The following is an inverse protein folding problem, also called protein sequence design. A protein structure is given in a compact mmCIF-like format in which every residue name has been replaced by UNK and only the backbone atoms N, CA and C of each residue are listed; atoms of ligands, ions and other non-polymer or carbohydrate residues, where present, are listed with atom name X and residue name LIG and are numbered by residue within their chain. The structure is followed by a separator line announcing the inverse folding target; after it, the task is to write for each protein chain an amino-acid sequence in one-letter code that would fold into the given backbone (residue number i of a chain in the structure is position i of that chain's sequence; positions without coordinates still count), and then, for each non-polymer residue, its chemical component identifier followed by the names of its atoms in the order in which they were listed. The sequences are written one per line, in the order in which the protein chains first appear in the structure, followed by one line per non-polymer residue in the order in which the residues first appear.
data_IF_871868585206
#
_entry.id   IF_871868585206
#
_cell.length_a   1.000
_cell.length_b   1.000
_cell.length_c   1.000
_cell.angle_alpha   90.00
_cell.angle_beta   90.00
_cell.angle_gamma   90.00
#
_symmetry.space_group_name_H-M   'P 1'
#
loop_
_entity.id
_entity.type
_entity.pdbx_description
1 polymer ?
#
# COMPACT_ATOMS: atom_id res chain seq x y z
N UNK A 1 11.68 -6.44 60.36
CA UNK A 1 12.81 -5.75 59.54
C UNK A 1 12.60 -5.91 57.88
N UNK A 2 12.52 -5.04 57.28
CA UNK A 2 12.44 -5.50 55.76
C UNK A 2 13.35 -4.85 55.13
N UNK A 3 13.33 -5.72 54.26
CA UNK A 3 15.41 -6.09 53.11
C UNK A 3 14.73 -4.60 52.52
N UNK A 4 16.36 -3.44 52.71
CA UNK A 4 16.27 -2.84 51.86
C UNK A 4 16.71 -3.40 50.65
N UNK A 5 15.82 -3.31 49.35
CA UNK A 5 16.27 -3.22 48.14
C UNK A 5 17.13 -1.89 47.53
N UNK A 6 18.43 -2.74 47.23
CA UNK A 6 19.22 -1.49 46.63
C UNK A 6 18.62 -1.53 45.54
N UNK A 7 18.14 -0.26 44.73
CA UNK A 7 18.10 0.13 43.78
C UNK A 7 19.46 -0.13 42.94
N UNK A 8 19.80 -0.96 41.98
CA UNK A 8 21.12 -0.89 41.37
C UNK A 8 21.23 0.60 40.17
N UNK A 9 22.65 0.76 40.22
CA UNK A 9 22.83 1.99 39.43
C UNK A 9 22.36 1.55 37.88
N UNK A 10 21.29 2.49 37.04
CA UNK A 10 20.97 2.13 35.81
C UNK A 10 22.41 2.03 35.04
N UNK A 11 22.83 1.25 34.25
CA UNK A 11 23.85 0.60 33.79
C UNK A 11 24.03 1.66 32.28
N UNK A 12 24.85 2.42 31.98
CA UNK A 12 25.43 3.53 30.82
C UNK A 12 25.10 2.10 29.51
N UNK A 13 24.14 2.37 28.57
CA UNK A 13 24.34 1.43 27.32
C UNK A 13 25.23 2.09 26.36
N UNK A 14 26.28 1.31 26.23
CA UNK A 14 27.38 1.52 24.89
C UNK A 14 26.95 0.82 24.00
N UNK A 15 26.24 2.06 22.92
CA UNK A 15 25.86 1.64 21.71
C UNK A 15 27.03 1.18 20.54
N UNK A 16 28.26 1.49 20.82
CA UNK A 16 29.23 0.98 20.24
C UNK A 16 29.62 -0.46 20.43
N UNK A 17 29.88 -0.31 21.80
CA UNK A 17 29.69 -1.91 22.80
C UNK A 17 28.98 -2.64 22.04
N UNK A 18 27.40 -2.36 22.07
CA UNK A 18 26.62 -3.22 21.62
C UNK A 18 26.46 -3.85 20.46
N UNK A 19 26.93 -3.10 19.39
CA UNK A 19 27.06 -3.41 17.85
C UNK A 19 28.55 -4.13 17.33
N UNK A 20 29.73 -4.21 18.73
CA UNK A 20 30.64 -4.60 18.75
C UNK A 20 31.54 -4.14 17.60
N UNK A 21 31.54 -2.82 17.78
CA UNK A 21 32.13 -1.96 16.58
C UNK A 21 33.26 -0.89 17.19
N UNK A 22 34.30 -0.07 16.65
CA UNK A 22 34.80 0.63 17.45
C UNK A 22 34.08 2.08 17.22
N UNK A 23 34.76 3.11 18.09
CA UNK A 23 33.82 4.32 18.20
C UNK A 23 34.48 5.40 16.77
N UNK A 24 35.43 4.88 16.43
CA UNK A 24 35.59 5.35 14.45
C UNK A 24 35.26 4.38 13.77
N UNK A 25 34.23 3.74 13.87
CA UNK A 25 32.97 2.54 12.52
C UNK A 25 33.11 3.59 11.72
N UNK A 26 33.65 3.33 10.54
CA UNK A 26 32.27 3.73 9.82
C UNK A 26 31.42 3.72 9.60
N UNK A 27 30.37 4.58 8.56
CA UNK A 27 28.48 4.13 8.62
C UNK A 27 28.31 2.57 7.90
N UNK A 28 28.57 2.26 7.05
CA UNK A 28 29.52 0.91 6.38
C UNK A 28 29.55 -0.35 7.30
N UNK A 29 30.41 -0.32 8.03
CA UNK A 29 30.44 -0.84 8.92
C UNK A 29 29.45 -1.39 10.40
N UNK A 30 28.97 -0.09 10.99
CA UNK A 30 27.66 0.06 11.85
C UNK A 30 26.79 -0.75 10.98
N UNK A 31 26.39 -0.82 9.73
CA UNK A 31 25.18 -1.31 8.75
C UNK A 31 25.63 -3.06 9.07
N UNK A 32 26.53 -3.26 8.45
CA UNK A 32 27.29 -4.71 8.48
C UNK A 32 27.26 -5.51 9.69
N UNK A 33 27.52 -4.45 10.90
CA UNK A 33 27.35 -5.16 12.24
C UNK A 33 26.09 -5.63 12.71
N UNK A 34 25.00 -4.62 12.23
CA UNK A 34 24.01 -4.39 12.60
C UNK A 34 22.98 -5.71 11.60
N UNK A 35 22.92 -5.67 10.55
CA UNK A 35 22.73 -6.83 9.99
C UNK A 35 23.03 -8.40 10.05
N UNK A 36 24.58 -8.47 10.43
CA UNK A 36 24.86 -9.62 11.12
C UNK A 36 24.22 -10.20 12.17
N UNK A 37 24.05 -9.24 13.70
CA UNK A 37 23.82 -9.61 14.57
C UNK A 37 21.89 -9.40 14.98
N UNK A 38 21.52 -8.71 13.85
CA UNK A 38 20.41 -8.80 14.01
C UNK A 38 19.79 -10.29 13.42
N UNK A 39 20.48 -10.76 12.63
CA UNK A 39 20.15 -12.51 12.36
C UNK A 39 20.57 -13.08 13.41
N UNK A 40 21.01 -13.22 13.96
CA UNK A 40 21.43 -13.93 14.99
C UNK A 40 20.06 -13.78 16.26
N UNK A 41 19.77 -12.24 16.12
CA UNK A 41 18.95 -12.28 17.53
C UNK A 41 17.25 -12.25 17.21
N UNK A 42 16.93 -12.17 15.63
CA UNK A 42 15.95 -12.23 15.53
C UNK A 42 15.07 -12.94 16.11
N UNK A 43 13.78 -12.70 16.44
CA UNK A 43 12.76 -13.47 17.63
C UNK A 43 12.44 -14.98 16.99
N UNK A 44 12.13 -14.89 15.75
CA UNK A 44 11.58 -16.24 14.94
C UNK A 44 12.53 -16.79 14.61
N UNK A 45 14.30 -17.23 14.50
CA UNK A 45 15.13 -17.98 14.25
C UNK A 45 16.22 -18.18 15.93
N UNK A 46 16.18 -17.02 16.88
CA UNK A 46 17.08 -17.16 17.96
C UNK A 46 16.29 -17.70 19.08
N UNK A 47 17.03 -19.15 19.71
CA UNK A 47 16.35 -19.35 20.61
C UNK A 47 16.62 -19.17 22.32
N UNK A 48 17.58 -18.13 22.19
CA UNK A 48 18.48 -17.25 23.44
C UNK A 48 16.77 -16.73 24.44
N UNK A 49 16.33 -16.95 25.41
CA UNK A 49 15.48 -16.16 26.30
C UNK A 49 15.78 -14.98 25.90
N UNK A 50 16.70 -13.81 25.80
CA UNK A 50 16.96 -12.55 25.82
C UNK A 50 16.73 -12.44 24.76
N UNK A 51 16.76 -12.95 23.31
CA UNK A 51 16.83 -12.74 22.21
C UNK A 51 15.54 -11.63 21.94
N UNK A 52 15.05 -11.26 22.25
CA UNK A 52 13.96 -9.92 21.98
C UNK A 52 14.46 -8.64 22.71
N UNK A 53 15.05 -8.70 23.57
CA UNK A 53 15.58 -7.38 24.50
C UNK A 53 16.87 -7.31 24.09
N UNK A 54 17.63 -8.03 23.41
CA UNK A 54 18.98 -7.97 22.82
C UNK A 54 18.99 -7.35 21.04
N UNK A 55 17.56 -7.91 20.58
CA UNK A 55 17.02 -7.44 19.43
C UNK A 55 16.89 -5.88 19.05
N UNK A 56 15.46 -5.27 20.58
CA UNK A 56 15.32 -4.07 20.73
C UNK A 56 16.71 -3.08 20.99
N UNK A 57 17.62 -3.60 21.72
CA UNK A 57 18.85 -2.56 22.26
C UNK A 57 19.65 -2.41 21.12
N UNK A 58 19.73 -3.55 20.15
CA UNK A 58 20.45 -3.39 18.78
C UNK A 58 19.90 -2.75 17.92
N UNK A 59 18.54 -2.70 17.76
CA UNK A 59 17.95 -1.83 16.82
C UNK A 59 17.95 -0.29 17.30
N UNK A 60 17.78 0.05 18.82
CA UNK A 60 17.98 1.36 19.18
C UNK A 60 19.56 1.51 19.25
N UNK A 61 20.21 0.84 19.26
CA UNK A 61 22.02 1.56 19.15
C UNK A 61 21.89 1.76 17.36
N UNK A 62 21.35 0.97 16.26
CA UNK A 62 21.58 1.01 14.94
C UNK A 62 21.01 2.57 14.83
N UNK A 63 19.36 2.60 14.96
CA UNK A 63 19.09 3.97 14.98
C UNK A 63 19.91 5.08 15.24
N UNK A 64 20.12 5.49 16.09
CA UNK A 64 21.28 6.21 16.88
C UNK A 64 22.87 6.60 16.23
N UNK A 65 23.28 5.25 15.59
CA UNK A 65 24.58 5.55 15.20
C UNK A 65 25.14 5.10 13.60
N UNK A 66 23.29 5.29 13.20
CA UNK A 66 23.21 5.69 11.52
C UNK A 66 23.63 6.58 10.55
N UNK A 67 23.11 7.52 11.53
CA UNK A 67 22.67 9.21 11.53
C UNK A 67 23.94 9.78 11.96
N UNK A 68 24.79 10.90 11.04
CA UNK A 68 25.56 11.17 11.31
C UNK A 68 25.60 12.55 12.49
N UNK A 69 24.43 13.27 12.57
CA UNK A 69 23.98 13.94 13.60
C UNK A 69 23.41 13.61 14.93
N UNK A 70 22.77 12.30 14.80
CA UNK A 70 22.72 11.87 15.94
C UNK A 70 23.61 11.22 16.44
N UNK A 71 24.44 10.49 15.87
CA UNK A 71 25.76 10.09 16.12
C UNK A 71 26.77 11.01 17.04
N UNK A 72 27.00 12.38 16.21
CA UNK A 72 27.84 13.27 16.97
C UNK A 72 27.37 14.10 18.53
N UNK A 73 25.79 13.69 18.46
CA UNK A 73 24.64 14.01 19.89
C UNK A 73 25.27 12.98 21.20
N UNK A 74 25.19 11.55 20.32
CA UNK A 74 25.86 10.70 21.49
C UNK A 74 27.00 10.59 21.85
N UNK A 75 27.92 10.57 21.05
CA UNK A 75 29.05 11.07 21.25
C UNK A 75 29.49 12.07 21.81
N UNK A 76 28.63 13.67 21.80
CA UNK A 76 29.39 15.04 22.82
C UNK A 76 28.74 14.08 24.53
N UNK A 77 27.41 13.18 24.12
CA UNK A 77 26.86 13.10 25.61
C UNK A 77 27.87 11.93 26.64
N UNK A 78 28.62 11.26 25.82
CA UNK A 78 29.60 9.77 26.05
C UNK A 78 30.63 10.76 26.68
N UNK A 79 31.13 12.01 26.10
CA UNK A 79 31.93 12.59 26.08
C UNK A 79 31.85 13.71 27.69
N UNK A 80 30.91 13.95 27.65
CA UNK A 80 30.25 14.93 28.95
C UNK A 80 30.12 14.21 30.09
N UNK A 81 29.63 12.55 29.65
CA UNK A 81 30.21 12.03 31.12
C UNK A 81 30.91 11.10 31.73
N UNK A 82 32.46 11.03 30.37
CA UNK A 82 33.35 10.47 31.03
C UNK A 82 34.35 11.99 31.88
N UNK A 83 34.06 13.00 31.75
CA UNK A 83 34.69 13.68 32.10
C UNK A 83 34.49 13.93 33.27
N UNK A 84 32.94 13.66 34.10
CA UNK A 84 32.52 13.93 35.86
C UNK A 84 32.20 14.96 36.07
N UNK A 85 31.42 15.09 37.16
CA UNK A 85 30.91 16.44 37.22
C UNK A 85 32.13 17.73 37.87
N UNK A 86 31.93 18.78 37.30
CA UNK A 86 33.04 19.80 37.45
C UNK A 86 32.26 20.47 39.02
N UNK A 87 33.30 20.51 39.88
CA UNK A 87 33.20 20.85 41.12
C UNK A 87 33.30 22.49 40.94
N UNK A 88 32.05 23.45 41.34
CA UNK A 88 32.42 24.80 41.52
C UNK A 88 32.37 26.07 40.13
N UNK A 89 31.47 26.33 39.85
CA UNK A 89 31.36 27.70 39.61
C UNK A 89 29.80 28.83 40.58
N UNK A 90 29.74 28.45 41.22
CA UNK A 90 28.62 29.66 41.93
C UNK A 90 29.34 31.20 41.62
N UNK A 91 28.33 31.73 40.45
CA UNK A 91 28.38 33.39 39.94
C UNK A 91 27.08 34.01 39.80
N UNK A 92 26.62 34.58 40.25
CA UNK A 92 26.28 35.73 39.95
C UNK A 92 24.67 35.35 39.10
N UNK A 93 23.90 35.97 39.34
CA UNK A 93 22.31 36.64 38.89
C UNK A 93 22.55 37.30 37.90
N UNK A 94 22.09 37.43 36.63
CA UNK A 94 21.23 38.34 35.28
C UNK A 94 20.08 37.47 35.05
N UNK A 95 19.28 38.53 35.01
CA UNK A 95 17.78 37.92 34.33
C UNK A 95 17.96 38.10 32.69
N UNK A 96 18.33 36.95 32.29
CA UNK A 96 18.27 36.66 30.51
C UNK A 96 18.67 36.23 29.33
N UNK A 97 19.22 35.14 29.75
CA UNK A 97 19.75 33.64 29.36
C UNK A 97 19.34 32.11 29.96
N UNK A 98 18.45 32.08 29.85
CA UNK A 98 18.26 30.41 29.33
C UNK A 98 18.72 29.54 28.46
N UNK A 99 19.81 29.16 28.96
CA UNK A 99 20.52 27.76 28.39
C UNK A 99 20.22 26.90 29.59
N UNK A 100 19.69 25.90 29.10
CA UNK A 100 19.19 24.82 29.87
C UNK A 100 20.42 24.06 30.95
N UNK A 101 19.86 24.71 32.27
CA UNK A 101 20.65 23.72 32.98
C UNK A 101 20.42 22.38 33.55
N UNK A 102 20.75 21.94 32.64
CA UNK A 102 20.61 20.03 33.40
C UNK A 102 20.94 19.72 34.59
N UNK A 103 19.64 19.68 35.20
CA UNK A 103 20.26 19.13 36.87
C UNK A 103 20.30 17.42 36.95
N UNK A 104 21.52 17.30 38.08
CA UNK A 104 22.16 15.90 37.91
C UNK A 104 20.71 14.58 38.48
N UNK A 105 19.39 15.09 38.40
CA UNK A 105 17.98 14.29 39.12
C UNK A 105 17.53 13.78 37.37
N UNK A 106 18.10 14.59 36.38
CA UNK A 106 17.31 14.65 34.97
C UNK A 106 17.93 13.18 34.01
N UNK A 107 19.01 12.26 34.52
CA UNK A 107 19.62 11.39 33.87
C UNK A 107 19.46 10.29 33.52
N UNK A 108 17.82 9.68 33.65
CA UNK A 108 17.77 8.96 33.46
C UNK A 108 17.54 8.40 32.12
N UNK A 109 18.63 7.75 31.06
CA UNK A 109 18.46 6.98 29.98
C UNK A 109 18.44 7.59 29.07
N UNK A 110 19.45 7.90 28.02
CA UNK A 110 19.62 8.84 26.98
C UNK A 110 18.59 8.32 25.88
N UNK A 111 17.86 7.01 25.84
CA UNK A 111 16.84 7.02 25.45
C UNK A 111 15.70 7.76 25.25
N UNK A 112 15.34 7.95 26.45
CA UNK A 112 14.19 9.29 27.15
C UNK A 112 14.71 10.69 26.70
N UNK A 113 16.29 11.02 26.71
CA UNK A 113 16.31 12.38 26.13
C UNK A 113 16.39 12.57 24.69
N UNK A 114 16.70 11.14 24.26
CA UNK A 114 16.61 11.11 22.87
C UNK A 114 15.60 11.09 22.34
N UNK A 115 14.09 10.42 23.04
CA UNK A 115 13.15 10.37 22.56
C UNK A 115 12.20 11.65 22.68
N UNK A 116 12.35 12.72 23.78
CA UNK A 116 11.97 13.98 23.85
C UNK A 116 12.63 14.99 22.94
N UNK A 117 13.94 14.46 22.08
CA UNK A 117 15.00 15.55 21.03
C UNK A 117 14.58 15.34 20.15
N UNK A 118 14.33 14.09 19.27
CA UNK A 118 14.19 13.90 18.39
C UNK A 118 13.18 12.26 17.83
N UNK A 119 12.27 12.12 18.75
CA UNK A 119 11.14 11.37 19.16
C UNK A 119 9.67 11.65 18.50
N UNK A 120 9.62 12.57 17.39
CA UNK A 120 8.75 13.12 17.17
C UNK A 120 8.07 11.74 15.76
N UNK A 121 8.49 10.63 15.15
CA UNK A 121 8.41 10.05 14.21
C UNK A 121 8.05 8.53 14.75
N UNK A 122 7.77 8.43 15.67
CA UNK A 122 7.39 6.33 16.19
C UNK A 122 6.61 6.26 17.61
N UNK A 123 5.32 7.02 17.47
CA UNK A 123 4.50 6.35 18.39
C UNK A 123 3.02 6.27 18.20
N UNK A 124 2.54 5.30 17.37
CA UNK A 124 1.41 4.81 17.84
C UNK A 124 1.09 4.08 18.26
N UNK A 125 0.26 3.89 19.46
CA UNK A 125 -0.31 2.92 20.53
C UNK A 125 0.36 2.99 22.48
N UNK A 126 -0.33 3.43 22.77
CA UNK A 126 -0.53 3.01 24.48
C UNK A 126 -0.20 4.78 24.85
N UNK A 127 -1.61 5.40 25.02
CA UNK A 127 -2.24 5.40 26.51
C UNK A 127 -2.03 6.71 27.31
N UNK A 128 -3.40 7.28 27.60
CA UNK A 128 -3.63 8.11 28.40
C UNK A 128 -2.90 9.79 28.68
N UNK A 129 -3.83 10.78 29.14
CA UNK A 129 -3.89 12.28 28.75
C UNK A 129 -3.28 12.80 30.33
N UNK A 130 -1.82 13.46 30.32
CA UNK A 130 -2.02 14.07 31.34
C UNK A 130 -1.92 15.43 30.98
N UNK A 131 -3.06 16.36 31.66
CA UNK A 131 -3.03 17.92 30.84
C UNK A 131 -1.73 18.79 31.77
N UNK A 132 -1.39 19.27 30.86
CA UNK A 132 -0.14 20.84 31.33
C UNK A 132 -0.62 22.01 30.01
N UNK A 133 -1.12 23.15 30.05
CA UNK A 133 -1.18 23.96 29.31
C UNK A 133 0.01 24.99 29.37
N UNK A 134 0.35 24.65 28.38
CA UNK A 134 2.05 25.78 27.81
C UNK A 134 1.96 25.72 26.39
N UNK A 135 1.86 27.08 26.38
CA UNK A 135 2.55 28.14 25.11
C UNK A 135 2.83 27.31 23.94
N UNK A 136 1.70 27.86 23.03
CA UNK A 136 1.74 27.85 21.60
C UNK A 136 2.76 27.65 20.22
N UNK A 137 3.77 26.98 20.56
CA UNK A 137 4.51 26.45 19.77
C UNK A 137 3.99 25.84 18.23
N UNK A 138 2.84 26.38 17.05
CA UNK A 138 2.70 25.95 15.81
C UNK A 138 3.77 24.70 15.91
N UNK A 139 3.12 23.66 16.26
CA UNK A 139 3.98 21.96 15.66
C UNK A 139 3.48 22.03 13.94
N UNK A 140 4.62 21.82 14.07
CA UNK A 140 5.27 22.00 12.48
C UNK A 140 4.22 20.19 12.05
N UNK A 141 2.86 20.07 11.56
CA UNK A 141 2.49 19.51 11.70
C UNK A 141 1.87 18.57 9.84
N UNK A 142 2.28 17.61 9.70
CA UNK A 142 2.21 17.16 8.66
C UNK A 142 0.61 17.25 8.20
N UNK A 143 0.36 17.89 6.48
CA UNK A 143 -1.31 17.38 6.30
C UNK A 143 -1.50 15.83 6.44
N UNK A 144 -2.75 16.05 6.90
CA UNK A 144 -3.58 14.78 6.62
C UNK A 144 -4.19 14.10 4.86
N UNK A 145 -3.66 13.03 4.79
CA UNK A 145 -3.61 12.10 3.86
C UNK A 145 -5.56 12.07 3.38
N UNK A 146 -5.52 12.63 2.18
CA UNK A 146 -6.50 12.55 2.01
C UNK A 146 -7.15 11.42 0.61
N UNK A 147 -8.54 11.05 0.75
CA UNK A 147 -8.96 9.80 0.09
C UNK A 147 -10.36 10.48 -1.00
N UNK A 148 -9.85 9.88 -2.23
CA UNK A 148 -11.44 10.27 -2.81
C UNK A 148 -10.80 8.79 -4.23
N UNK A 149 -12.49 8.47 -4.60
CA UNK A 149 -12.82 7.49 -5.55
C UNK A 149 -12.98 8.40 -7.31
N UNK A 150 -12.69 7.67 -8.14
CA UNK A 150 -12.55 8.01 -9.52
C UNK A 150 -13.45 7.10 -10.09
N UNK A 151 -14.51 7.24 -10.81
CA UNK A 151 -15.09 6.01 -11.71
C UNK A 151 -14.63 6.80 -13.55
N UNK A 152 -14.23 4.98 -14.11
CA UNK A 152 -14.03 5.13 -15.11
C UNK A 152 -14.55 4.00 -15.88
N UNK A 153 -14.55 4.36 -17.13
CA UNK A 153 -15.10 3.70 -17.91
C UNK A 153 -13.89 2.67 -18.03
N UNK A 154 -14.46 1.42 -18.42
CA UNK A 154 -13.76 -0.19 -19.18
C UNK A 154 -12.48 0.60 -20.13
N UNK A 155 -12.95 1.21 -21.11
CA UNK A 155 -12.39 1.54 -21.70
C UNK A 155 -11.10 2.60 -21.63
N UNK A 156 -11.53 3.40 -21.06
CA UNK A 156 -10.61 4.67 -19.97
C UNK A 156 -9.55 3.61 -19.47
N UNK A 157 -10.01 2.95 -18.56
CA UNK A 157 -8.94 1.70 -17.92
C UNK A 157 -7.87 0.94 -17.99
N UNK A 158 -8.72 0.47 -19.78
CA UNK A 158 -7.65 0.03 -20.47
C UNK A 158 -6.62 0.79 -21.14
N UNK A 159 -7.12 2.05 -22.22
CA UNK A 159 -6.41 2.79 -22.44
C UNK A 159 -5.27 3.61 -22.28
N UNK A 160 -5.55 4.02 -20.50
CA UNK A 160 -5.24 4.96 -19.81
C UNK A 160 -6.31 6.27 -19.91
N UNK A 161 -5.73 7.23 -19.45
CA UNK A 161 -7.15 8.68 -19.58
C UNK A 161 -6.23 9.31 -18.61
N UNK A 162 -6.30 10.67 -18.72
CA UNK A 162 -6.43 11.78 -17.73
C UNK A 162 -7.75 12.57 -17.50
N UNK A 163 -7.86 12.75 -15.91
CA UNK A 163 -9.04 12.57 -15.70
C UNK A 163 -8.90 13.91 -14.48
N UNK A 164 -9.60 14.96 -14.66
CA UNK A 164 -9.57 15.98 -13.62
C UNK A 164 -10.93 16.04 -12.34
N UNK A 165 -10.45 15.62 -11.20
CA UNK A 165 -11.56 15.94 -9.98
C UNK A 165 -11.17 16.84 -9.00
N UNK A 166 -12.33 16.84 -8.86
CA UNK A 166 -12.45 17.83 -7.66
C UNK A 166 -12.11 17.33 -6.18
N UNK A 167 -11.00 17.62 -5.39
CA UNK A 167 -10.46 17.08 -4.17
C UNK A 167 -11.56 18.31 -3.14
N UNK A 168 -12.23 18.03 -2.15
CA UNK A 168 -12.66 18.91 -1.15
C UNK A 168 -11.87 18.44 0.25
N UNK A 169 -11.11 19.37 0.59
CA UNK A 169 -10.71 19.16 1.72
C UNK A 169 -11.46 19.36 3.19
N UNK A 170 -11.81 18.82 3.73
CA UNK A 170 -12.13 18.99 5.11
C UNK A 170 -11.81 20.44 6.26
N UNK A 171 -11.99 20.77 7.18
CA UNK A 171 -11.46 22.11 7.95
C UNK A 171 -10.75 20.70 8.93
N UNK A 172 -9.80 20.90 9.07
CA UNK A 172 -9.02 20.25 10.49
C UNK A 172 -9.52 20.95 11.65
N UNK A 173 -10.04 20.37 12.71
CA UNK A 173 -10.62 21.28 14.20
C UNK A 173 -9.72 22.07 14.12
N UNK A 174 -8.56 22.19 14.25
CA UNK A 174 -7.52 22.88 14.61
C UNK A 174 -7.04 24.07 13.79
N UNK A 175 -7.44 24.16 11.84
CA UNK A 175 -7.48 24.85 11.41
C UNK A 175 -8.71 25.63 11.04
N UNK A 176 -8.43 27.10 11.48
CA UNK A 176 -10.01 27.91 10.99
C UNK A 176 -9.92 28.49 9.59
N UNK A 177 -9.81 27.61 8.51
CA UNK A 177 -9.46 27.64 7.30
C UNK A 177 -10.94 27.06 6.67
N UNK A 178 -11.51 27.73 6.16
CA UNK A 178 -12.73 27.14 5.63
C UNK A 178 -12.55 26.16 4.25
N UNK A 179 -13.56 25.52 4.27
CA UNK A 179 -13.16 24.26 2.78
C UNK A 179 -12.76 24.84 1.89
N UNK A 180 -11.47 23.86 1.35
CA UNK A 180 -10.95 24.65 -0.05
C UNK A 180 -11.31 23.27 -0.72
N UNK A 181 -12.26 23.58 -2.00
CA UNK A 181 -11.78 22.50 -2.96
C UNK A 181 -11.00 23.09 -4.05
N UNK A 182 -9.73 21.98 -4.44
CA UNK A 182 -9.24 22.25 -5.49
C UNK A 182 -9.62 21.39 -6.84
N UNK A 183 -9.42 21.71 -7.87
CA UNK A 183 -9.22 20.89 -9.24
C UNK A 183 -7.99 20.17 -9.37
N UNK A 184 -7.99 19.12 -9.61
CA UNK A 184 -6.53 18.12 -10.10
C UNK A 184 -6.89 17.41 -10.96
N UNK A 185 -5.65 17.51 -11.84
CA UNK A 185 -5.35 16.36 -13.11
C UNK A 185 -4.59 15.35 -12.58
N UNK A 186 -5.16 13.63 -12.83
CA UNK A 186 -5.02 13.00 -12.42
C UNK A 186 -4.68 12.03 -13.46
N UNK A 187 -3.70 11.36 -13.95
CA UNK A 187 -3.20 10.95 -15.04
C UNK A 187 -3.56 9.31 -14.89
N UNK A 188 -4.04 9.06 -15.29
CA UNK A 188 -4.87 7.15 -14.91
C UNK A 188 -4.09 6.32 -16.29
N UNK A 189 -2.67 5.99 -15.91
CA UNK A 189 -1.77 4.86 -16.44
C UNK A 189 -2.91 3.90 -17.08
N UNK A 190 -2.74 3.41 -18.57
CA UNK A 190 -3.41 1.82 -19.28
C UNK A 190 -3.20 0.74 -17.76
N UNK A 191 -4.36 -0.12 -18.25
CA UNK A 191 -4.32 -1.22 -16.99
C UNK A 191 -4.80 -0.93 -15.50
N UNK A 192 -5.28 -0.33 -15.14
CA UNK A 192 -5.94 -0.20 -13.95
C UNK A 192 -6.72 -1.12 -13.72
N UNK A 193 -6.95 -1.54 -12.37
CA UNK A 193 -8.09 -2.62 -11.67
C UNK A 193 -8.94 -1.85 -11.33
N UNK A 194 -10.17 -2.70 -10.78
CA UNK A 194 -11.55 -2.01 -9.73
C UNK A 194 -10.39 -2.55 -8.52
N UNK A 195 -10.97 -1.32 -7.81
CA UNK A 195 -10.11 -1.39 -6.13
C UNK A 195 -9.00 -0.82 -6.24
N UNK A 196 -8.17 -0.53 -7.25
CA UNK A 196 -6.46 -0.28 -7.66
C UNK A 196 -6.68 1.29 -6.59
N UNK A 197 -5.73 1.50 -5.77
CA UNK A 197 -5.01 3.24 -5.18
C UNK A 197 -3.80 3.88 -6.07
N UNK A 198 -4.63 4.66 -6.99
CA UNK A 198 -3.59 5.74 -7.33
C UNK A 198 -2.93 7.14 -5.78
N UNK A 199 -1.35 6.59 -5.79
CA UNK A 199 -0.75 8.12 -4.78
C UNK A 199 -0.24 9.27 -5.11
N UNK A 200 -1.13 9.92 -5.05
CA UNK A 200 -0.52 11.70 -5.52
C UNK A 200 0.23 12.35 -4.24
N UNK A 201 1.57 12.50 -4.57
CA UNK A 201 2.28 12.85 -3.63
C UNK A 201 1.93 14.48 -3.19
N UNK A 202 2.08 14.69 -1.65
CA UNK A 202 1.89 15.80 -1.24
C UNK A 202 0.76 17.04 -2.01
N UNK A 203 -0.81 15.86 -2.19
CA UNK A 203 -1.89 16.06 -2.82
C UNK A 203 -3.04 16.14 -1.48
N UNK A 204 -2.61 15.40 -0.48
CA UNK A 204 -3.68 15.97 0.48
C UNK A 204 -3.92 17.16 1.34
N UNK A 205 -4.25 16.90 2.26
CA UNK A 205 -4.49 18.48 3.32
C UNK A 205 -3.07 19.35 2.98
N UNK A 206 -3.39 20.92 3.70
CA UNK A 206 -2.31 21.06 3.90
C UNK A 206 -1.37 21.00 5.23
N UNK A 207 -0.30 21.10 5.10
CA UNK A 207 0.40 20.52 6.23
C UNK A 207 0.20 22.08 7.07
N UNK A 208 0.87 22.18 8.78
CA UNK A 208 1.12 23.48 9.25
C UNK A 208 2.24 23.76 9.73
N UNK A 209 2.27 25.21 9.94
CA UNK A 209 3.97 25.64 10.37
C UNK A 209 4.74 25.03 9.34
N UNK A 210 5.04 25.03 8.32
CA UNK A 210 5.84 24.94 6.86
C UNK A 210 6.04 23.41 6.67
N UNK A 211 5.52 22.62 7.45
CA UNK A 211 5.32 21.51 7.12
C UNK A 211 5.03 20.77 5.67
N UNK A 212 5.38 19.54 5.36
CA UNK A 212 4.49 19.10 3.97
C UNK A 212 3.45 18.88 3.79
N UNK A 213 2.26 18.90 2.74
CA UNK A 213 0.96 18.85 2.72
C UNK A 213 0.80 16.93 2.58
N UNK A 214 -0.23 16.17 3.23
CA UNK A 214 -0.51 15.09 3.20
C UNK A 214 -0.43 14.63 1.54
N UNK A 215 -0.73 13.22 1.37
CA UNK A 215 -1.02 12.72 0.00
C UNK A 215 -2.14 12.46 -0.22
N UNK A 216 -2.51 12.48 -1.07
CA UNK A 216 -4.30 12.13 -1.73
C UNK A 216 -4.13 10.49 -2.29
N UNK A 217 -5.11 9.43 -2.02
CA UNK A 217 -5.08 8.50 -2.36
C UNK A 217 -6.37 8.34 -3.16
N UNK A 218 -6.14 8.32 -5.04
CA UNK A 218 -7.58 7.85 -5.38
C UNK A 218 -7.78 6.66 -5.88
N UNK A 219 -8.44 6.05 -5.18
CA UNK A 219 -9.06 4.58 -5.38
C UNK A 219 -10.08 4.49 -7.01
N UNK A 220 -9.45 3.53 -7.51
CA UNK A 220 -10.24 3.32 -8.96
C UNK A 220 -11.36 2.67 -8.71
N UNK A 221 -12.51 2.93 -9.42
CA UNK A 221 -13.95 2.01 -9.45
C UNK A 221 -13.96 2.14 -11.20
N UNK A 222 -14.39 0.67 -11.52
CA UNK A 222 -14.42 0.63 -13.03
C UNK A 222 -15.84 0.39 -13.07
N UNK A 223 -16.65 1.80 -13.78
CA UNK A 223 -17.73 1.40 -14.11
C UNK A 223 -18.42 0.00 -15.04
N UNK A 224 -19.79 -0.46 -14.75
CA UNK A 224 -20.09 -1.77 -15.07
C UNK A 224 -20.64 -1.36 -16.67
N UNK A 225 -19.76 -2.57 -17.29
CA UNK A 225 -20.22 -2.33 -18.86
C UNK A 225 -20.77 -3.04 -19.52
N UNK A 226 -21.53 -2.94 -20.80
CA UNK A 226 -22.76 -3.31 -20.78
C UNK A 226 -22.90 -5.41 -21.77
N UNK A 227 -21.33 -5.24 -21.68
CA UNK A 227 -21.13 -6.16 -23.33
C UNK A 227 -19.81 -7.03 -22.05
N UNK A 228 -19.15 -6.50 -21.16
CA UNK A 228 -17.97 -7.18 -21.08
C UNK A 228 -17.65 -6.78 -19.71
N UNK A 229 -17.83 -7.97 -18.75
CA UNK A 229 -16.63 -7.94 -17.39
C UNK A 229 -15.32 -8.07 -16.90
N UNK A 230 -14.99 -7.59 -16.19
CA UNK A 230 -13.63 -7.75 -15.79
C UNK A 230 -13.81 -8.43 -14.12
N UNK A 231 -12.61 -9.24 -14.46
CA UNK A 231 -12.27 -10.46 -13.61
C UNK A 231 -10.63 -10.36 -13.44
N UNK A 232 -10.34 -10.03 -12.58
CA UNK A 232 -8.61 -9.29 -12.02
C UNK A 232 -8.60 -8.52 -13.38
N UNK A 233 -7.16 -9.24 -13.81
CA UNK A 233 -7.08 -8.65 -15.77
C UNK A 233 -7.77 -9.19 -16.55
N UNK A 234 -8.41 -10.40 -16.71
CA UNK A 234 -9.06 -10.95 -17.57
C UNK A 234 -10.70 -10.19 -17.96
N UNK A 235 -10.84 -10.09 -19.32
CA UNK A 235 -12.15 -9.47 -19.76
C UNK A 235 -12.80 -10.91 -20.15
N UNK A 236 -13.82 -10.85 -19.45
CA UNK A 236 -15.27 -11.90 -19.96
C UNK A 236 -16.17 -11.49 -20.99
N UNK A 237 -16.65 -11.47 -21.98
CA UNK A 237 -17.44 -11.26 -23.39
C UNK A 237 -18.32 -12.57 -23.14
N UNK A 238 -19.82 -12.17 -23.20
CA UNK A 238 -20.55 -13.40 -23.26
C UNK A 238 -20.89 -13.38 -25.24
N UNK A 239 -20.95 -14.33 -25.67
CA UNK A 239 -21.25 -14.44 -27.24
C UNK A 239 -22.54 -15.30 -27.49
N UNK A 240 -23.50 -14.62 -27.68
CA UNK A 240 -24.74 -15.73 -27.88
C UNK A 240 -24.04 -16.51 -29.80
N UNK A 241 -24.62 -17.29 -29.39
CA UNK A 241 -24.09 -18.40 -30.60
C UNK A 241 -26.09 -19.22 -31.00
N UNK A 242 -26.28 -18.95 -32.51
CA UNK A 242 -27.23 -20.03 -32.50
C UNK A 242 -26.94 -21.57 -32.58
N UNK A 243 -27.61 -22.60 -32.58
CA UNK A 243 -27.60 -24.17 -32.28
C UNK A 243 -26.45 -25.04 -33.42
N UNK A 244 -27.44 -24.24 -34.96
CA UNK A 244 -26.35 -25.03 -35.66
C UNK A 244 -24.64 -24.27 -35.85
N UNK A 245 -24.25 -23.14 -35.42
CA UNK A 245 -22.80 -22.61 -35.16
C UNK A 245 -22.42 -23.28 -33.70
N UNK A 246 -22.77 -23.21 -32.69
CA UNK A 246 -22.32 -24.34 -31.57
C UNK A 246 -22.09 -26.01 -32.35
N UNK A 247 -23.18 -26.52 -32.67
CA UNK A 247 -22.97 -27.94 -33.09
C UNK A 247 -21.87 -28.23 -34.37
N UNK A 248 -21.62 -27.07 -35.66
CA UNK A 248 -20.93 -27.08 -36.37
C UNK A 248 -19.78 -26.98 -36.59
N UNK A 249 -19.80 -25.48 -35.76
CA UNK A 249 -18.85 -24.07 -35.64
C UNK A 249 -19.25 -23.29 -36.40
N UNK A 250 -18.62 -22.62 -36.19
CA UNK A 250 -18.64 -20.69 -37.38
C UNK A 250 -17.86 -20.64 -37.08
N UNK A 251 -17.43 -19.16 -38.02
CA UNK A 251 -16.47 -18.09 -37.81
C UNK A 251 -17.32 -16.82 -37.35
N UNK A 252 -17.12 -16.25 -36.33
CA UNK A 252 -17.99 -15.41 -35.30
C UNK A 252 -17.03 -14.15 -35.13
N UNK A 253 -17.66 -12.75 -35.35
CA UNK A 253 -16.72 -11.55 -35.21
C UNK A 253 -17.09 -10.75 -34.04
N UNK A 254 -16.24 -11.24 -33.41
CA UNK A 254 -16.20 -10.45 -31.68
C UNK A 254 -15.46 -9.37 -31.63
N UNK A 255 -16.64 -8.27 -30.21
CA UNK A 255 -15.65 -7.05 -30.12
C UNK A 255 -14.77 -7.42 -28.70
N UNK A 256 -13.27 -6.59 -28.95
CA UNK A 256 -12.59 -6.51 -28.28
C UNK A 256 -12.07 -5.36 -27.78
N UNK A 257 -11.48 -4.92 -26.68
CA UNK A 257 -11.27 -3.51 -26.24
C UNK A 257 -10.79 -2.80 -27.69
N UNK A 258 -9.14 -3.74 -27.79
CA UNK A 258 -8.53 -3.28 -28.88
C UNK A 258 -9.35 -3.09 -30.26
N UNK A 259 -10.39 -3.56 -30.85
CA UNK A 259 -10.75 -3.56 -31.55
C UNK A 259 -11.87 -5.15 -32.20
N UNK A 260 -12.86 -5.34 -33.38
CA UNK A 260 -13.35 -6.48 -33.45
C UNK A 260 -12.29 -7.69 -34.13
N UNK A 261 -12.50 -8.77 -33.82
CA UNK A 261 -11.35 -10.12 -34.40
C UNK A 261 -12.57 -10.88 -34.62
N UNK A 262 -12.23 -11.44 -35.81
CA UNK A 262 -12.75 -13.02 -36.39
C UNK A 262 -12.16 -14.15 -35.40
N UNK A 263 -12.98 -14.78 -34.91
CA UNK A 263 -12.79 -16.27 -34.23
C UNK A 263 -13.54 -17.47 -34.63
N UNK A 264 -12.74 -18.61 -35.11
CA UNK A 264 -13.24 -19.75 -34.88
C UNK A 264 -13.64 -20.20 -33.93
N UNK A 265 -15.01 -20.67 -33.71
CA UNK A 265 -15.97 -21.34 -33.36
C UNK A 265 -15.75 -23.18 -33.37
N UNK A 266 -15.19 -23.59 -32.79
CA UNK A 266 -14.63 -25.34 -33.14
C UNK A 266 -16.45 -25.39 -32.66
N UNK A 267 -16.90 -26.77 -33.49
CA UNK A 267 -17.53 -27.67 -33.81
C UNK A 267 -17.82 -28.27 -32.48
N UNK A 268 -19.20 -28.48 -31.44
CA UNK A 268 -19.75 -29.36 -30.14
C UNK A 268 -19.35 -28.36 -28.90
N UNK A 269 -19.79 -26.83 -29.41
CA UNK A 269 -19.84 -26.22 -28.11
C UNK A 269 -20.74 -26.32 -27.28
N UNK A 270 -20.68 -26.46 -26.32
CA UNK A 270 -22.11 -26.07 -25.04
C UNK A 270 -22.04 -25.58 -24.51
N UNK A 271 -23.28 -24.63 -23.58
CA UNK A 271 -23.52 -23.30 -23.00
C UNK A 271 -22.64 -23.32 -21.99
N UNK A 272 -22.02 -22.25 -22.12
CA UNK A 272 -20.99 -22.08 -20.45
C UNK A 272 -19.94 -21.87 -21.40
N UNK A 273 -19.27 -22.80 -22.31
CA UNK A 273 -17.88 -23.33 -22.69
C UNK A 273 -17.41 -22.03 -23.68
N UNK A 274 -15.83 -21.86 -22.76
CA UNK A 274 -14.97 -20.76 -23.22
C UNK A 274 -13.63 -20.98 -23.71
N UNK A 275 -14.05 -19.51 -24.33
CA UNK A 275 -13.05 -19.92 -25.54
C UNK A 275 -11.73 -18.55 -25.56
N UNK A 276 -10.49 -19.15 -24.85
CA UNK A 276 -9.49 -18.09 -24.68
C UNK A 276 -8.85 -17.47 -25.58
N UNK A 277 -9.19 -16.02 -25.80
CA UNK A 277 -8.42 -15.05 -27.07
C UNK A 277 -7.29 -14.28 -25.86
N UNK A 278 -5.59 -15.16 -26.49
CA UNK A 278 -4.70 -14.33 -25.38
C UNK A 278 -4.53 -13.69 -25.93
N UNK A 279 -3.71 -12.52 -24.59
CA UNK A 279 -3.31 -11.60 -24.82
C UNK A 279 -4.17 -10.07 -24.78
N UNK A 280 -5.65 -10.59 -25.29
CA UNK A 280 -7.00 -9.37 -25.53
C UNK A 280 -7.26 -9.26 -24.10
N UNK A 281 -7.12 -9.03 -22.98
CA UNK A 281 -7.29 -8.90 -21.58
C UNK A 281 -6.74 -7.55 -21.55
N UNK A 282 -7.20 -6.91 -20.02
CA UNK A 282 -6.19 -5.59 -19.77
C UNK A 282 -4.92 -5.20 -20.02
N UNK A 283 -4.21 -4.43 -20.53
CA UNK A 283 -2.81 -4.04 -20.20
C UNK A 283 -2.00 -4.48 -18.87
N UNK A 284 -0.90 -4.82 -19.23
CA UNK A 284 -0.01 -4.52 -17.45
C UNK A 284 -0.27 -3.31 -17.13
N UNK A 285 -0.37 -3.16 -15.90
CA UNK A 285 -0.53 -2.07 -15.20
C UNK A 285 0.86 -1.31 -15.68
N UNK A 286 1.55 -0.43 -15.99
CA UNK A 286 2.33 0.67 -16.34
C UNK A 286 2.99 1.50 -15.40
N UNK A 287 3.47 1.83 -14.31
CA UNK A 287 3.53 2.56 -13.04
C UNK A 287 5.26 3.07 -13.63
N UNK A 288 5.32 3.73 -14.15
CA UNK A 288 6.31 4.75 -14.37
C UNK A 288 7.08 4.62 -15.97
N UNK A 289 6.36 3.99 -16.88
CA UNK A 289 6.60 4.25 -18.34
C UNK A 289 7.72 3.02 -18.76
N UNK A 290 7.48 1.91 -17.82
CA UNK A 290 8.58 1.00 -18.32
C UNK A 290 7.67 -0.52 -19.22
N UNK A 291 8.02 -1.09 -20.47
CA UNK A 291 7.51 -1.61 -21.22
C UNK A 291 7.73 -2.96 -20.16
N UNK A 292 6.25 -3.08 -20.00
CA UNK A 292 6.24 -4.42 -19.26
C UNK A 292 6.40 -6.03 -20.71
N UNK A 293 6.72 -7.09 -20.37
CA UNK A 293 6.48 -7.77 -21.34
C UNK A 293 5.85 -8.50 -21.17
N UNK A 294 5.07 -8.98 -22.83
CA UNK A 294 3.50 -9.61 -23.32
C UNK A 294 2.62 -9.74 -22.00
N UNK A 295 3.28 -11.00 -21.39
CA UNK A 295 3.24 -12.19 -20.56
C UNK A 295 2.21 -11.30 -19.20
N UNK A 296 2.64 -10.03 -18.97
CA UNK A 296 1.48 -9.73 -18.34
C UNK A 296 0.10 -8.80 -18.37
N UNK A 297 0.30 -8.92 -20.17
CA UNK A 297 -1.48 -8.62 -20.27
C UNK A 297 -2.29 -9.82 -19.97
N UNK A 298 -3.23 -9.71 -19.63
CA UNK A 298 -4.51 -10.31 -19.66
C UNK A 298 -5.35 -11.19 -20.51
N UNK A 299 -6.01 -11.95 -20.44
CA UNK A 299 -6.41 -12.52 -21.75
C UNK A 299 -8.19 -12.15 -22.18
N UNK A 300 -8.69 -12.28 -23.15
CA UNK A 300 -10.22 -12.00 -22.89
C UNK A 300 -10.65 -13.76 -23.23
N UNK A 301 -11.52 -13.95 -22.39
CA UNK A 301 -12.63 -15.25 -22.58
C UNK A 301 -13.95 -15.06 -22.92
N UNK A 302 -14.24 -15.79 -24.43
CA UNK A 302 -15.68 -15.51 -25.12
C UNK A 302 -16.64 -16.96 -24.24
N UNK A 303 -17.64 -16.62 -23.53
CA UNK A 303 -18.28 -17.85 -23.26
C UNK A 303 -19.79 -17.40 -23.56
N UNK A 304 -19.91 -19.18 -24.36
CA UNK A 304 -20.79 -19.09 -25.03
C UNK A 304 -22.33 -19.44 -24.62
N UNK A 305 -22.95 -18.71 -25.13
CA UNK A 305 -24.34 -18.70 -25.25
C UNK A 305 -25.19 -18.97 -26.00
N UNK A 306 -26.04 -20.15 -26.14
CA UNK A 306 -26.63 -20.80 -26.90
C UNK A 306 -28.07 -20.02 -26.81
N UNK A 307 -28.52 -19.23 -27.96
CA UNK A 307 -29.74 -18.85 -28.12
C UNK A 307 -30.61 -19.51 -29.49
N UNK A 308 -31.46 -19.81 -28.69
CA UNK A 308 -32.34 -20.57 -30.31
C UNK A 308 -33.47 -19.73 -30.22
N UNK A 309 -33.32 -18.91 -31.54
CA UNK A 309 -34.32 -17.96 -31.85
C UNK A 309 -35.39 -18.51 -32.66
N UNK A 310 -36.67 -17.90 -32.35
CA UNK A 310 -38.27 -18.46 -32.71
C UNK A 310 -38.23 -18.47 -34.31
N UNK A 311 -38.96 -19.18 -34.67
CA UNK A 311 -38.88 -19.90 -36.04
C UNK A 311 -39.46 -18.33 -37.02
N UNK A 312 -38.73 -18.23 -37.86
CA UNK A 312 -39.26 -16.76 -38.72
C UNK A 312 -40.26 -17.01 -39.44
N UNK A 313 -40.06 -18.20 -40.13
CA UNK A 313 -41.58 -18.25 -41.37
C UNK A 313 -41.77 -20.29 -40.84
N UNK A 314 -42.51 -20.75 -41.78
CA UNK A 314 -43.01 -22.06 -41.57
C UNK A 314 -42.41 -22.56 -42.33
N UNK A 315 -41.16 -22.25 -43.62
CA UNK A 315 -40.03 -23.54 -43.95
C UNK A 315 -39.34 -23.59 -42.80
N UNK A 316 -38.56 -22.71 -41.89
CA UNK A 316 -37.92 -22.80 -40.35
C UNK A 316 -38.64 -23.92 -40.08
N UNK A 317 -39.81 -23.39 -39.60
CA UNK A 317 -40.93 -24.13 -38.29
C UNK A 317 -40.63 -25.64 -38.74
N UNK A 318 -40.75 -26.02 -39.90
CA UNK A 318 -40.49 -27.03 -40.93
C UNK A 318 -39.17 -28.10 -40.68
N UNK A 319 -38.05 -27.26 -40.90
CA UNK A 319 -36.87 -27.80 -40.47
C UNK A 319 -36.86 -28.20 -39.12
N UNK A 320 -37.16 -27.37 -37.90
CA UNK A 320 -37.27 -27.54 -36.92
C UNK A 320 -37.76 -29.14 -36.19
N UNK A 321 -39.16 -29.01 -36.76
CA UNK A 321 -40.18 -30.66 -36.67
C UNK A 321 -39.37 -31.32 -37.45
N UNK A 322 -38.56 -31.85 -38.49
CA UNK A 322 -37.67 -32.48 -39.15
C UNK A 322 -36.47 -33.12 -38.27
N UNK A 323 -36.02 -31.86 -37.49
CA UNK A 323 -35.08 -31.95 -37.06
C UNK A 323 -35.15 -32.59 -35.00
N UNK A 324 -36.68 -32.21 -34.79
CA UNK A 324 -36.84 -32.52 -33.85
C UNK A 324 -37.49 -34.32 -34.12
N UNK A 325 -37.48 -34.95 -35.28
CA UNK A 325 -38.27 -36.41 -35.51
C UNK A 325 -36.65 -37.13 -35.66
N UNK A 326 -35.26 -36.17 -35.92
CA UNK A 326 -34.24 -37.89 -35.83
C UNK A 326 -34.04 -38.20 -34.49
N UNK A 327 -33.40 -39.25 -34.24
CA UNK A 327 -33.18 -39.50 -32.85
C UNK A 327 -31.71 -39.03 -32.31
N UNK A 328 -32.30 -38.21 -31.38
CA UNK A 328 -30.91 -38.11 -30.52
C UNK A 328 -31.09 -38.20 -28.91
N UNK A 329 -29.95 -38.57 -28.29
CA UNK A 329 -29.74 -38.42 -27.12
C UNK A 329 -30.19 -37.83 -26.13
N UNK A 330 -31.42 -38.41 -25.07
CA UNK A 330 -32.05 -38.15 -24.20
C UNK A 330 -31.25 -36.96 -23.20
N UNK A 331 -31.75 -35.51 -23.35
CA UNK A 331 -30.85 -34.52 -22.54
C UNK A 331 -31.62 -34.56 -21.35
N UNK A 332 -32.02 -35.26 -20.84
CA UNK A 332 -33.15 -35.61 -19.67
C UNK A 332 -32.58 -36.89 -18.71
N UNK A 333 -32.23 -37.40 -19.34
CA UNK A 333 -31.78 -39.27 -19.08
C UNK A 333 -31.18 -38.78 -17.62
N UNK A 334 -30.67 -38.21 -17.15
CA UNK A 334 -29.87 -37.77 -15.78
C UNK A 334 -30.36 -37.26 -14.89
N UNK A 335 -31.69 -36.54 -15.50
CA UNK A 335 -32.88 -36.28 -14.36
C UNK A 335 -33.96 -37.33 -13.95
N UNK A 336 -33.51 -38.46 -14.84
CA UNK A 336 -34.94 -39.64 -14.59
C UNK A 336 -34.05 -40.89 -13.89
N UNK A 337 -32.82 -40.58 -13.80
CA UNK A 337 -32.48 -41.69 -13.04
C UNK A 337 -32.40 -41.64 -11.42
N UNK A 338 -33.24 -42.51 -10.27
CA UNK A 338 -33.26 -42.24 -8.81
C UNK A 338 -32.42 -41.89 -8.57
#
# INVERSE_FOLDING_TARGET
MPREEVLKPMEFKDYYATLGVAPTATADEIKRAYRKLARKFHPDVSKEKDATERFKVLGEAYEVLKDAEKRATYDDYKAQRARGPRPGRRTGAGPGQRNGDFSEADVGDFGDLFARMFGGEARDDFGEPSGAPFGGRTRNARGEDVRASLALTLEEAYAGTTQTIEVRTSPSPLSATAPSSRTLRVKVPAGVVEGQEIRLKNQGGPGQGGAPAGHLYVQIKIAAHPHFALDGKSILLRVPLLPWEAALGARVRVPTLAGAVDVNVPAGQSEGSRLRLKGRGMPAFQQGGANLPSAAVGDQYLVFQIVVPPPADDAERELYKRLADLPHANPRGALEAP
#
